data_IF_178221576549
#
_entry.id   IF_178221576549
#
_cell.length_a   1.000
_cell.length_b   1.000
_cell.length_c   1.000
_cell.angle_alpha   90.00
_cell.angle_beta   90.00
_cell.angle_gamma   90.00
#
_symmetry.space_group_name_H-M   'P 1'
#
loop_
_entity.id
_entity.type
_entity.pdbx_description
1 polymer ?
#
# COMPACT_ATOMS: atom_id res chain seq x y z
N UNK A 1 3.20 -0.39 18.31
CA UNK A 1 3.33 -0.62 17.21
C UNK A 1 2.89 0.61 16.22
N UNK A 2 4.11 1.20 15.24
CA UNK A 2 3.54 2.41 14.91
C UNK A 2 2.76 2.09 13.86
N UNK A 3 2.43 3.37 13.21
CA UNK A 3 1.23 3.42 11.84
C UNK A 3 2.05 3.16 10.65
N UNK A 4 2.95 2.60 10.70
CA UNK A 4 4.21 2.14 9.36
C UNK A 4 3.82 0.86 9.66
N UNK A 5 4.17 0.25 11.18
CA UNK A 5 4.02 -1.48 11.13
C UNK A 5 2.90 -1.95 11.10
N UNK A 6 1.80 -1.28 11.39
CA UNK A 6 0.04 -1.52 11.00
C UNK A 6 -0.34 -1.39 9.57
N UNK A 7 0.13 -0.46 9.16
CA UNK A 7 0.36 -0.74 7.51
C UNK A 7 1.18 -1.93 6.62
N UNK A 8 2.16 -2.05 7.16
CA UNK A 8 3.43 -2.74 6.59
C UNK A 8 2.29 -4.73 6.92
N UNK A 9 2.10 -4.51 7.97
CA UNK A 9 1.35 -5.78 8.84
C UNK A 9 -0.22 -5.85 7.79
N UNK A 10 -0.75 -4.95 7.64
CA UNK A 10 -1.86 -4.80 6.27
C UNK A 10 -1.77 -5.16 5.12
N UNK A 11 -0.14 -4.53 4.19
CA UNK A 11 -0.36 -5.47 3.22
C UNK A 11 0.20 -6.63 2.95
N UNK A 12 0.98 -6.83 4.42
CA UNK A 12 1.02 -8.74 3.91
C UNK A 12 -0.26 -9.22 4.18
N UNK A 13 -0.81 -9.36 4.79
CA UNK A 13 -2.25 -9.63 5.19
C UNK A 13 -2.83 -10.18 3.61
N UNK A 14 -3.66 -8.48 3.04
CA UNK A 14 -3.69 -8.20 1.68
C UNK A 14 -3.28 -9.32 0.48
N UNK A 15 -1.74 -9.24 0.35
CA UNK A 15 -0.89 -10.41 -0.19
C UNK A 15 -1.64 -11.57 -0.13
N UNK A 16 -1.68 -12.22 1.00
CA UNK A 16 -1.89 -13.76 1.30
C UNK A 16 -3.75 -13.86 1.02
N UNK A 17 -4.61 -12.61 1.12
CA UNK A 17 -6.07 -12.76 0.52
C UNK A 17 -5.87 -13.18 -0.63
N UNK A 18 -5.23 -12.05 -1.65
CA UNK A 18 -5.16 -12.23 -3.01
C UNK A 18 -4.39 -13.31 -3.67
N UNK A 19 -3.87 -14.12 -3.11
CA UNK A 19 -3.23 -15.36 -3.54
C UNK A 19 -4.45 -16.56 -2.81
N UNK A 20 -5.06 -16.55 -1.93
CA UNK A 20 -6.51 -17.41 -2.11
C UNK A 20 -7.58 -16.85 -2.93
N UNK A 21 -7.70 -15.76 -3.19
CA UNK A 21 -8.78 -15.54 -4.01
C UNK A 21 -8.51 -14.73 -5.23
N UNK A 22 -7.73 -15.45 -5.99
CA UNK A 22 -7.44 -15.26 -7.74
C UNK A 22 -8.29 -13.95 -8.57
N UNK A 23 -9.49 -14.57 -8.23
CA UNK A 23 -10.34 -13.26 -8.90
C UNK A 23 -10.76 -12.10 -8.29
N UNK A 24 -10.43 -11.80 -7.26
CA UNK A 24 -10.95 -10.42 -6.30
C UNK A 24 -11.99 -10.80 -5.85
N UNK A 25 -12.12 -9.16 -5.36
CA UNK A 25 -13.85 -8.50 -4.40
C UNK A 25 -14.05 -9.94 -3.55
N UNK A 26 -13.05 -10.06 -2.77
CA UNK A 26 -13.25 -10.59 -1.75
C UNK A 26 -13.93 -9.69 -0.39
N UNK A 27 -15.21 -9.89 0.44
CA UNK A 27 -15.26 -8.96 1.48
C UNK A 27 -14.04 -8.90 2.58
N UNK A 28 -13.47 -9.70 2.52
CA UNK A 28 -12.00 -9.79 3.72
C UNK A 28 -10.97 -8.77 2.88
N UNK A 29 -10.72 -9.01 1.71
CA UNK A 29 -10.11 -7.90 0.54
C UNK A 29 -10.62 -6.36 1.01
N UNK A 30 -11.96 -6.51 0.63
CA UNK A 30 -12.20 -4.85 1.11
C UNK A 30 -12.25 -4.19 2.05
N UNK A 31 -12.37 -4.76 3.58
CA UNK A 31 -11.59 -4.55 4.75
C UNK A 31 -10.55 -4.45 5.03
N UNK A 32 -9.37 -4.87 4.56
CA UNK A 32 -8.39 -4.83 4.73
C UNK A 32 -8.12 -3.72 3.94
N UNK A 33 -8.47 -3.05 2.40
CA UNK A 33 -8.43 -2.14 2.07
C UNK A 33 -8.57 -0.34 2.73
N UNK A 34 -9.75 -0.98 3.22
CA UNK A 34 -10.52 0.25 4.10
C UNK A 34 -9.70 0.49 5.02
N UNK A 35 -9.01 -0.66 6.19
CA UNK A 35 -8.31 -0.53 6.86
C UNK A 35 -7.10 0.30 6.94
N UNK A 36 -6.25 -0.61 5.79
CA UNK A 36 -5.42 0.61 4.84
C UNK A 36 -5.12 1.80 4.47
N UNK A 37 -6.18 2.67 3.97
CA UNK A 37 -6.98 3.72 3.81
C UNK A 37 -6.76 4.61 5.21
N UNK A 38 -7.52 4.07 6.33
CA UNK A 38 -7.74 4.55 7.58
C UNK A 38 -6.30 4.73 8.36
N UNK A 39 -4.81 4.03 8.00
CA UNK A 39 -3.83 3.93 8.98
C UNK A 39 -2.92 4.52 7.88
N UNK A 40 -3.41 4.97 6.32
CA UNK A 40 -2.28 5.56 5.54
C UNK A 40 -2.43 7.08 5.74
N UNK A 41 -3.87 7.52 6.51
CA UNK A 41 -4.05 8.71 6.68
C UNK A 41 -3.50 8.98 7.81
N UNK A 42 -3.23 8.21 9.37
CA UNK A 42 -2.18 8.28 10.07
C UNK A 42 -0.72 8.26 10.18
N UNK A 43 -0.36 8.00 8.87
CA UNK A 43 1.21 7.92 8.60
C UNK A 43 1.76 8.89 8.26
N UNK A 44 3.07 9.42 8.63
CA UNK A 44 3.93 10.91 7.98
C UNK A 44 4.03 10.66 7.11
N UNK A 45 4.64 11.93 6.31
CA UNK A 45 5.19 11.55 4.85
C UNK A 45 6.27 10.48 4.25
N UNK A 46 7.47 10.88 5.60
CA UNK A 46 8.45 10.07 5.56
C UNK A 46 7.83 7.84 5.52
N UNK A 47 6.82 8.56 6.42
CA UNK A 47 6.54 6.73 6.44
C UNK A 47 5.76 6.43 4.82
N UNK A 48 5.33 7.38 4.83
CA UNK A 48 4.02 6.96 2.98
C UNK A 48 5.46 6.88 2.20
N UNK A 49 6.37 7.50 2.14
CA UNK A 49 7.52 7.61 1.22
C UNK A 49 8.17 5.93 1.42
N UNK A 50 8.65 5.72 2.85
CA UNK A 50 9.23 4.61 3.02
C UNK A 50 8.83 3.26 2.16
N UNK A 51 7.15 3.65 1.67
CA UNK A 51 6.75 1.95 1.44
C UNK A 51 5.87 1.95 0.62
N UNK A 52 5.87 3.19 -0.18
CA UNK A 52 5.35 3.74 -1.55
C UNK A 52 5.17 2.64 -2.60
N UNK A 53 6.78 2.14 -2.84
CA UNK A 53 7.06 0.94 -3.90
C UNK A 53 6.34 -0.15 -3.21
N UNK A 54 6.35 -0.51 -2.22
CA UNK A 54 5.83 -2.11 -1.67
C UNK A 54 4.53 -1.84 -1.80
N UNK A 55 3.60 -0.80 -1.59
CA UNK A 55 2.41 -0.01 -1.39
C UNK A 55 2.15 -0.80 -2.89
N UNK A 56 2.55 0.39 -4.29
CA UNK A 56 2.17 0.35 -5.06
C UNK A 56 2.30 -0.99 -5.63
N UNK A 57 3.37 -2.39 -5.40
CA UNK A 57 3.26 -3.48 -6.04
C UNK A 57 2.27 -4.85 -5.87
N UNK A 58 1.89 -4.47 -4.19
CA UNK A 58 0.71 -4.85 -3.52
C UNK A 58 0.02 -4.74 -5.04
N UNK A 59 -0.62 -3.22 -4.56
CA UNK A 59 -2.25 -2.66 -5.05
C UNK A 59 -1.86 -2.94 -6.83
N UNK A 60 -1.13 -3.16 -7.30
CA UNK A 60 -1.29 -3.15 -8.79
C UNK A 60 -1.41 -1.67 -9.13
N UNK A 61 -0.52 -0.82 -8.40
CA UNK A 61 -0.62 0.33 -8.81
C UNK A 61 0.88 1.19 -9.67
N UNK A 62 0.81 2.02 -10.40
CA UNK A 62 1.96 2.82 -11.20
C UNK A 62 2.70 3.37 -9.89
N UNK A 63 4.10 2.22 -10.20
CA UNK A 63 4.92 2.55 -9.47
C UNK A 63 5.38 3.97 -9.49
N UNK A 64 4.89 4.78 -8.08
CA UNK A 64 4.99 6.26 -8.37
C UNK A 64 6.38 6.98 -9.01
N UNK A 65 6.40 7.54 -10.04
CA UNK A 65 7.82 7.63 -10.30
C UNK A 65 8.85 8.30 -9.45
N UNK A 66 9.87 8.28 -8.94
CA UNK A 66 10.31 9.87 -8.45
C UNK A 66 10.21 10.98 -9.41
N UNK A 67 9.69 12.01 -9.08
CA UNK A 67 9.40 13.40 -9.22
C UNK A 67 11.09 13.77 -9.83
N UNK A 68 11.67 13.44 -10.51
CA UNK A 68 12.69 13.78 -11.18
C UNK A 68 12.86 13.45 -13.06
N UNK A 69 11.95 13.90 -13.82
CA UNK A 69 12.12 14.44 -15.42
C UNK A 69 11.49 15.73 -15.66
N UNK A 70 12.00 16.84 -14.70
CA UNK A 70 11.62 18.13 -15.02
C UNK A 70 12.94 18.95 -15.06
N UNK A 71 13.93 18.53 -15.16
CA UNK A 71 15.46 19.49 -15.05
C UNK A 71 16.36 18.85 -15.98
N UNK A 72 16.15 19.18 -17.04
CA UNK A 72 16.91 18.80 -18.41
C UNK A 72 17.22 20.52 -18.91
N UNK A 73 18.13 20.76 -19.22
CA UNK A 73 18.61 22.17 -19.81
C UNK A 73 17.82 22.90 -21.08
#
# INVERSE_FOLDING_TARGET
MSAYDRYRALLNKLRLVRVRHPEGDSPEEDGLLDDMDEVWMEMSEGERSAIATERARVLGLPEAQPADSAAQP
#
